data_IF_210416345709
#
_entry.id   IF_210416345709
#
_cell.length_a   1.000
_cell.length_b   1.000
_cell.length_c   1.000
_cell.angle_alpha   90.00
_cell.angle_beta   90.00
_cell.angle_gamma   90.00
#
_symmetry.space_group_name_H-M   'P 1'
#
loop_
_entity.id
_entity.type
_entity.pdbx_description
1 polymer ?
#
# COMPACT_ATOMS: atom_id res chain seq x y z
N UNK A 1 41.79 -13.01 -4.91
CA UNK A 1 40.08 -12.49 -3.79
C UNK A 1 39.94 -10.71 -4.13
N UNK A 2 40.51 -9.99 -3.77
CA UNK A 2 40.09 -8.87 -3.96
C UNK A 2 39.12 -8.56 -5.35
N UNK A 3 39.63 -8.83 -6.70
CA UNK A 3 38.04 -8.61 -7.39
C UNK A 3 37.78 -8.91 -7.49
N UNK A 4 37.07 -10.68 -6.75
CA UNK A 4 35.89 -11.51 -6.74
C UNK A 4 35.15 -10.74 -5.62
N UNK A 5 35.54 -10.39 -4.62
CA UNK A 5 34.50 -9.71 -3.51
C UNK A 5 34.45 -8.34 -4.08
N UNK A 6 35.11 -7.59 -4.73
CA UNK A 6 34.31 -6.48 -5.93
C UNK A 6 33.60 -6.51 -6.45
N UNK A 7 33.58 -7.79 -7.80
CA UNK A 7 32.60 -8.12 -8.16
C UNK A 7 30.78 -8.65 -7.33
N UNK A 8 31.53 -9.73 -6.52
CA UNK A 8 30.24 -10.03 -5.63
C UNK A 8 29.33 -8.46 -5.04
N UNK A 9 30.29 -7.46 -4.55
CA UNK A 9 29.23 -6.51 -4.07
C UNK A 9 29.09 -5.60 -5.15
N UNK A 10 29.28 -5.63 -6.10
CA UNK A 10 28.71 -4.98 -6.99
C UNK A 10 27.44 -5.49 -8.12
N UNK A 11 27.68 -6.98 -7.96
CA UNK A 11 26.41 -8.24 -8.15
C UNK A 11 25.23 -7.64 -7.48
N UNK A 12 25.47 -7.58 -5.37
CA UNK A 12 24.12 -7.68 -4.33
C UNK A 12 23.97 -6.26 -4.71
N UNK A 13 24.65 -4.94 -4.93
CA UNK A 13 24.41 -4.01 -4.80
C UNK A 13 23.45 -3.59 -6.35
N UNK A 14 23.34 -4.56 -7.68
CA UNK A 14 22.53 -4.08 -8.72
C UNK A 14 21.12 -4.91 -8.46
N UNK A 15 21.31 -6.47 -7.79
CA UNK A 15 20.16 -7.24 -7.79
C UNK A 15 19.19 -6.39 -6.41
N UNK A 16 20.02 -5.82 -5.27
CA UNK A 16 19.12 -5.39 -4.53
C UNK A 16 18.36 -3.67 -4.80
N UNK A 17 19.81 -2.99 -6.08
CA UNK A 17 18.82 -2.24 -6.73
C UNK A 17 17.33 -2.40 -7.19
N UNK A 18 17.31 -3.58 -7.98
CA UNK A 18 16.19 -4.19 -9.31
C UNK A 18 15.22 -4.48 -7.90
N UNK A 19 15.63 -5.37 -6.81
CA UNK A 19 14.58 -6.02 -5.72
C UNK A 19 14.38 -4.54 -5.30
N UNK A 20 14.26 -3.45 -5.04
CA UNK A 20 13.87 -2.35 -4.18
C UNK A 20 13.30 -1.76 -5.64
N UNK A 21 13.67 -1.47 -6.15
CA UNK A 21 12.29 -0.71 -7.84
C UNK A 21 11.18 -1.58 -7.70
N UNK A 22 11.72 -2.78 -7.95
CA UNK A 22 10.21 -3.96 -7.86
C UNK A 22 8.93 -3.50 -6.45
N UNK A 23 9.92 -3.63 -5.31
CA UNK A 23 8.98 -3.66 -4.16
C UNK A 23 8.70 -1.95 -4.10
N UNK A 24 9.44 -1.30 -4.47
CA UNK A 24 8.75 0.40 -4.61
C UNK A 24 7.28 0.28 -5.48
N UNK A 25 7.68 -0.28 -6.62
CA UNK A 25 6.58 0.10 -7.55
C UNK A 25 5.68 -1.09 -7.17
N UNK A 26 5.47 -2.34 -6.41
CA UNK A 26 4.29 -2.98 -5.69
C UNK A 26 3.33 -2.21 -4.52
N UNK A 27 4.34 -0.77 -4.10
CA UNK A 27 3.92 -0.15 -3.53
C UNK A 27 3.34 0.88 -3.75
N UNK A 28 3.45 1.22 -4.66
CA UNK A 28 2.89 2.73 -5.56
C UNK A 28 1.38 1.96 -6.52
N UNK A 29 1.69 0.81 -6.87
CA UNK A 29 0.19 -0.15 -7.37
C UNK A 29 -0.66 0.02 -6.41
N UNK A 30 -0.28 -0.58 -5.08
CA UNK A 30 -1.67 -0.90 -4.52
C UNK A 30 -2.62 -0.10 -4.65
N UNK A 31 -3.61 -0.78 -4.73
CA UNK A 31 -4.84 -0.56 -5.09
C UNK A 31 -5.97 0.08 -3.28
N UNK A 32 -6.12 1.17 -3.50
CA UNK A 32 -7.23 2.10 -2.55
C UNK A 32 -7.94 0.76 -1.76
N UNK A 33 -8.71 -0.21 -2.61
CA UNK A 33 -9.90 -0.93 -2.13
C UNK A 33 -9.00 -1.80 -1.25
N UNK A 34 -7.50 -2.12 -1.50
CA UNK A 34 -6.85 -3.45 -0.53
C UNK A 34 -6.24 -2.46 0.85
N UNK A 35 -6.20 -1.53 0.46
CA UNK A 35 -5.77 -0.58 1.80
C UNK A 35 -7.21 -0.90 3.03
N UNK A 36 -8.20 -0.70 1.89
CA UNK A 36 -9.13 -0.48 2.93
C UNK A 36 -9.55 -2.29 3.94
N UNK A 37 -9.69 -3.05 2.80
CA UNK A 37 -9.55 -4.33 3.37
C UNK A 37 -8.56 -4.49 4.50
N UNK A 38 -7.25 -4.38 4.34
CA UNK A 38 -6.03 -4.51 5.65
C UNK A 38 -6.29 -3.52 6.80
N UNK A 39 -6.91 -2.40 6.47
CA UNK A 39 -7.25 -1.11 7.60
C UNK A 39 -8.29 -1.80 8.66
N UNK A 40 -8.98 -2.69 7.99
CA UNK A 40 -10.39 -3.35 8.78
C UNK A 40 -10.17 -4.35 9.15
N UNK A 41 -9.61 -4.41 10.33
CA UNK A 41 -9.15 -5.93 10.92
C UNK A 41 -10.46 -6.93 11.10
N UNK A 42 -10.45 -8.19 10.96
CA UNK A 42 -11.43 -9.38 11.22
C UNK A 42 -11.94 -9.20 12.68
N UNK A 43 -13.48 -8.75 12.69
CA UNK A 43 -13.34 -8.73 14.26
C UNK A 43 -15.02 -9.47 14.18
N UNK A 44 -15.86 -9.54 15.11
CA UNK A 44 -16.35 -10.91 14.82
C UNK A 44 -17.81 -9.68 14.79
N UNK A 45 -18.27 -8.49 14.76
CA UNK A 45 -18.75 -7.73 14.39
C UNK A 45 -18.39 -5.90 14.08
N UNK A 46 -18.90 -5.13 13.33
CA UNK A 46 -18.76 -4.02 12.65
C UNK A 46 -19.66 -2.92 12.99
N UNK A 47 -19.35 -2.17 13.99
CA UNK A 47 -20.20 -1.06 14.20
C UNK A 47 -20.02 0.10 13.10
N UNK A 48 -20.35 0.46 12.16
CA UNK A 48 -19.91 1.67 11.03
C UNK A 48 -21.52 2.46 11.36
N UNK A 49 -20.40 3.48 11.61
CA UNK A 49 -21.19 5.22 11.50
C UNK A 49 -20.82 6.05 9.97
N UNK A 50 -22.03 6.62 9.79
CA UNK A 50 -21.67 7.68 8.70
C UNK A 50 -22.11 9.19 9.20
N UNK A 51 -21.55 9.88 8.39
CA UNK A 51 -21.28 11.52 8.67
C UNK A 51 -22.69 12.04 8.77
N UNK A 52 -23.88 11.09 8.56
CA UNK A 52 -25.01 11.78 8.62
C UNK A 52 -25.64 11.10 10.15
N UNK A 53 -24.45 10.14 11.13
CA UNK A 53 -25.02 9.97 12.20
C UNK A 53 -25.89 8.57 12.18
N UNK A 54 -25.83 8.19 11.02
CA UNK A 54 -26.91 6.67 11.35
C UNK A 54 -25.94 5.27 11.57
N UNK A 55 -25.87 4.47 12.36
CA UNK A 55 -25.09 3.28 12.47
C UNK A 55 -25.88 2.15 11.84
N UNK A 56 -24.98 1.09 11.36
CA UNK A 56 -24.98 -0.02 10.75
C UNK A 56 -24.14 -0.62 11.68
N UNK A 57 -24.91 -2.12 11.76
CA UNK A 57 -24.42 -3.04 12.60
C UNK A 57 -24.13 -4.39 11.34
N UNK A 58 -22.83 -5.00 11.26
CA UNK A 58 -22.74 -6.37 10.27
C UNK A 58 -21.37 -7.32 11.34
N UNK A 59 -21.71 -8.28 10.62
CA UNK A 59 -20.70 -9.47 11.00
C UNK A 59 -19.82 -9.65 9.61
N UNK A 60 -19.80 -8.72 8.42
CA UNK A 60 -19.45 -8.90 7.50
C UNK A 60 -19.37 -7.53 6.49
N UNK A 61 -18.66 -7.06 6.06
CA UNK A 61 -18.18 -5.61 4.74
C UNK A 61 -17.36 -6.60 3.78
N UNK A 62 -18.17 -6.16 2.90
CA UNK A 62 -17.55 -6.37 1.27
C UNK A 62 -17.45 -4.96 1.06
N UNK A 63 -16.12 -5.21 -0.08
CA UNK A 63 -15.77 -3.66 -0.54
C UNK A 63 -16.09 -3.94 -2.37
N UNK A 64 -17.13 -2.95 -3.04
CA UNK A 64 -16.84 -2.84 -4.39
C UNK A 64 -16.84 -1.90 -5.04
N UNK A 65 -15.91 -2.01 -5.97
CA UNK A 65 -15.61 -0.75 -6.84
C UNK A 65 -16.37 -0.44 -8.26
N UNK A 66 -17.26 0.57 -8.41
CA UNK A 66 -17.91 0.72 -9.41
C UNK A 66 -17.98 2.32 -9.80
N UNK A 67 -17.48 1.89 -11.65
CA UNK A 67 -17.30 3.45 -11.74
C UNK A 67 -16.19 4.39 -11.46
N UNK A 68 -15.59 4.02 -10.73
CA UNK A 68 -14.43 4.65 -9.53
C UNK A 68 -14.81 4.54 -8.25
N UNK A 69 -15.42 4.67 -7.81
CA UNK A 69 -16.20 5.01 -6.29
C UNK A 69 -16.04 3.87 -5.61
N UNK A 70 -15.75 3.46 -4.21
CA UNK A 70 -15.62 2.38 -3.62
C UNK A 70 -17.02 2.71 -2.79
N UNK A 71 -17.48 1.14 -2.50
CA UNK A 71 -18.83 1.32 -2.15
C UNK A 71 -18.45 0.13 -0.63
N UNK A 72 -18.71 0.10 0.94
CA UNK A 72 -19.15 -0.68 1.71
C UNK A 72 -20.51 -1.62 0.81
N UNK A 73 -20.04 -2.92 1.13
CA UNK A 73 -21.72 -3.61 0.83
C UNK A 73 -21.94 -4.53 2.31
N UNK A 74 -23.10 -4.08 2.65
CA UNK A 74 -23.80 -4.20 4.16
C UNK A 74 -24.36 -5.21 3.73
N UNK A 75 -24.87 -6.58 3.87
CA UNK A 75 -25.94 -7.44 3.51
C UNK A 75 -26.97 -6.79 1.95
N UNK A 76 -27.47 -6.03 1.80
CA UNK A 76 -27.98 -5.61 0.35
C UNK A 76 -27.74 -4.41 0.46
N UNK A 77 -26.99 -3.64 1.36
CA UNK A 77 -27.19 -2.14 1.31
C UNK A 77 -25.82 -1.78 0.36
N UNK A 78 -25.29 -1.26 -0.60
CA UNK A 78 -24.20 -0.10 -1.02
C UNK A 78 -24.05 1.15 0.07
N UNK A 79 -23.05 1.20 0.78
CA UNK A 79 -22.72 2.63 1.23
C UNK A 79 -21.46 3.11 1.03
N UNK A 80 -21.82 4.03 0.34
CA UNK A 80 -20.34 4.81 -0.09
C UNK A 80 -19.38 5.20 0.73
N UNK A 81 -18.41 4.61 0.78
CA UNK A 81 -17.10 5.04 1.52
C UNK A 81 -16.86 6.51 2.04
N UNK A 82 -16.99 7.32 1.43
CA UNK A 82 -16.98 8.83 1.38
C UNK A 82 -17.87 9.26 2.43
N UNK A 83 -18.76 8.41 2.40
CA UNK A 83 -20.42 8.58 3.78
C UNK A 83 -19.72 7.97 5.08
N UNK A 84 -18.70 7.56 4.90
CA UNK A 84 -18.18 6.22 5.99
C UNK A 84 -17.34 7.03 7.33
N UNK A 85 -18.02 7.75 8.48
CA UNK A 85 -16.65 8.77 9.36
C UNK A 85 -16.35 7.21 10.14
N UNK A 86 -16.73 6.34 10.93
CA UNK A 86 -16.02 5.29 11.22
C UNK A 86 -16.52 3.72 11.97
N UNK A 87 -15.48 2.97 11.70
CA UNK A 87 -15.94 1.62 11.52
C UNK A 87 -15.18 1.20 13.14
N UNK A 88 -15.85 0.73 13.80
CA UNK A 88 -15.48 -0.24 15.42
C UNK A 88 -14.30 1.32 16.11
N UNK A 89 -15.11 2.47 16.25
CA UNK A 89 -14.74 3.84 16.61
C UNK A 89 -13.47 3.93 16.06
N UNK A 90 -13.00 3.41 15.27
CA UNK A 90 -12.04 4.14 14.00
C UNK A 90 -12.77 5.16 13.19
N UNK A 91 -11.53 6.41 12.67
CA UNK A 91 -11.95 6.84 11.08
C UNK A 91 -11.24 6.03 10.21
N UNK A 92 -11.97 5.44 9.19
CA UNK A 92 -11.30 4.45 8.52
C UNK A 92 -10.72 5.09 7.19
N UNK A 93 -11.30 6.52 6.90
CA UNK A 93 -10.91 7.00 6.05
C UNK A 93 -9.52 7.74 6.01
N UNK A 94 -9.15 8.38 7.24
CA UNK A 94 -8.41 9.02 7.77
C UNK A 94 -6.96 7.78 8.11
N UNK A 95 -6.99 6.95 8.15
CA UNK A 95 -5.87 5.43 8.85
C UNK A 95 -6.31 5.30 7.10
N UNK A 96 -6.94 4.90 5.72
CA UNK A 96 -6.76 4.60 4.50
C UNK A 96 -5.47 5.76 3.72
N UNK A 97 -6.04 6.90 4.63
CA UNK A 97 -5.18 8.25 3.43
C UNK A 97 -3.54 8.37 3.79
N UNK A 98 -3.69 7.74 5.22
CA UNK A 98 -2.31 7.55 6.29
C UNK A 98 -1.34 6.59 5.79
N UNK A 99 -2.20 5.14 5.24
CA UNK A 99 -1.64 4.28 5.12
C UNK A 99 -1.16 4.66 3.57
N UNK A 100 -2.07 5.14 2.58
CA UNK A 100 -2.11 5.59 0.98
C UNK A 100 -0.49 6.06 1.12
N UNK A 101 -0.79 7.24 1.77
CA UNK A 101 0.54 8.37 1.86
C UNK A 101 2.01 8.03 2.17
N UNK A 102 1.97 7.13 3.67
CA UNK A 102 3.09 6.16 3.83
C UNK A 102 3.64 5.17 2.54
N UNK A 103 2.75 4.12 1.82
CA UNK A 103 2.91 3.15 1.08
C UNK A 103 3.56 4.26 -0.16
N UNK A 104 2.86 5.32 -0.61
CA UNK A 104 3.65 6.25 -1.49
C UNK A 104 4.73 6.85 -1.18
N UNK A 105 5.13 7.39 -0.04
CA UNK A 105 6.45 7.78 0.10
C UNK A 105 7.50 6.94 0.09
N UNK A 106 7.37 5.69 1.11
CA UNK A 106 7.88 4.57 0.78
C UNK A 106 8.54 4.08 -0.55
N UNK A 107 7.11 3.69 -1.08
CA UNK A 107 7.28 3.46 -2.67
C UNK A 107 8.47 4.40 -3.62
N UNK A 108 8.13 5.75 -3.66
CA UNK A 108 9.22 6.59 -4.22
C UNK A 108 10.42 6.44 -3.47
N UNK A 109 10.80 6.03 -2.25
CA UNK A 109 12.22 6.21 -1.73
C UNK A 109 12.77 5.06 -2.60
N UNK A 110 12.12 3.71 -2.48
CA UNK A 110 12.57 2.86 -2.49
C UNK A 110 12.55 2.56 -3.80
N UNK A 111 12.24 3.24 -4.95
CA UNK A 111 12.61 3.08 -6.26
C UNK A 111 13.28 3.86 -6.79
N UNK A 112 13.72 5.06 -6.05
CA UNK A 112 14.82 5.97 -6.69
C UNK A 112 15.88 5.25 -5.78
N UNK A 113 16.14 5.10 -4.69
CA UNK A 113 16.98 4.60 -4.46
C UNK A 113 17.61 3.03 -4.81
N UNK A 114 16.94 1.85 -5.24
CA UNK A 114 16.95 0.95 -5.97
C UNK A 114 17.48 1.84 -7.77
N UNK A 115 17.20 2.61 -8.29
CA UNK A 115 17.01 3.07 -9.74
C UNK A 115 18.97 3.76 -9.46
N UNK A 116 19.18 4.41 -8.43
CA UNK A 116 20.49 4.63 -7.86
C UNK A 116 21.39 4.12 -7.71
N UNK A 117 21.40 3.00 -7.35
CA UNK A 117 22.14 1.36 -7.06
C UNK A 117 22.29 0.71 -8.33
N UNK A 118 21.37 0.90 -8.81
CA UNK A 118 21.43 0.12 -10.52
C UNK A 118 22.42 0.76 -10.94
N UNK A 119 22.25 1.88 -11.19
CA UNK A 119 23.23 3.21 -12.27
C UNK A 119 24.53 3.00 -11.27
N UNK A 120 24.86 3.15 -10.17
CA UNK A 120 26.12 2.79 -9.85
C UNK A 120 26.79 1.83 -9.82
N UNK A 121 26.15 1.17 -9.50
CA UNK A 121 26.55 -0.31 -9.94
C UNK A 121 27.28 -0.63 -11.44
N UNK A 122 26.18 -0.62 -12.47
CA UNK A 122 26.58 -0.25 -13.69
C UNK A 122 27.66 0.66 -14.17
N UNK A 123 27.75 1.70 -14.11
CA UNK A 123 29.02 2.87 -13.53
C UNK A 123 30.54 2.44 -13.31
N UNK A 124 30.22 1.77 -12.41
CA UNK A 124 31.29 0.88 -11.11
C UNK A 124 32.15 -0.18 -11.97
N UNK A 125 31.46 -0.72 -12.44
CA UNK A 125 31.80 -2.37 -13.39
C UNK A 125 32.75 -1.81 -14.39
N UNK A 126 32.61 -0.75 -14.86
CA UNK A 126 34.03 -0.54 -16.18
C UNK A 126 35.14 -0.14 -15.16
N UNK A 127 35.05 0.38 -14.15
CA UNK A 127 36.07 0.94 -13.29
C UNK A 127 36.55 -0.04 -12.67
N UNK A 128 36.68 -1.33 -11.99
CA UNK A 128 37.14 -2.08 -11.13
C UNK A 128 37.39 -3.08 -11.95
#
# INVERSE_FOLDING_TARGET
MRRALTSLFLYTMFLGGIISIFYGYSLLLKKEIDIYREVLKKSDFYRIETVDNKYYLTKRINFLQEKGEIYLQIQDKKIPVYTVKSVNSVDINSEVIKKVSRNGTKGIILAAVGGISVIISLILKDFI
#
